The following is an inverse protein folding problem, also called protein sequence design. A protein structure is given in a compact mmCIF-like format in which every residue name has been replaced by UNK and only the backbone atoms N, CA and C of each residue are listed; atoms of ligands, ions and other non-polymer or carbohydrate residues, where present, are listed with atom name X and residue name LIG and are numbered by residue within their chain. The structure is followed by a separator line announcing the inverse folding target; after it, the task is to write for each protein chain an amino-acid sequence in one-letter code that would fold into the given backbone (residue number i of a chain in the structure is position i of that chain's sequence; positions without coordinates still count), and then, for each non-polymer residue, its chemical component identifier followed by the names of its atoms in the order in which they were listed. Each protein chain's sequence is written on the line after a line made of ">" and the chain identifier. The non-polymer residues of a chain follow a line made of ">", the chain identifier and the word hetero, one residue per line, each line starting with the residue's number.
data_IF_710890043100
#
_entry.id   IF_710890043100
#
_cell.length_a   1.000
_cell.length_b   1.000
_cell.length_c   1.000
_cell.angle_alpha   90.00
_cell.angle_beta   90.00
_cell.angle_gamma   90.00
#
_symmetry.space_group_name_H-M   'P 1'
#
loop_
_entity.id
_entity.type
_entity.pdbx_description
1 polymer ?
#
# COMPACT_ATOMS: atom_id res chain seq x y z
N UNK A 1 26.68 6.10 25.36
CA UNK A 1 24.96 5.65 25.03
C UNK A 1 24.29 6.87 25.02
N UNK A 2 24.17 7.89 24.03
CA UNK A 2 23.39 9.06 23.69
C UNK A 2 21.59 7.97 24.37
N UNK A 3 21.27 8.70 25.04
CA UNK A 3 19.89 8.50 25.58
C UNK A 3 19.15 9.62 24.87
N UNK A 4 18.62 9.45 23.58
CA UNK A 4 18.21 10.23 23.02
C UNK A 4 16.51 9.76 23.25
N UNK A 5 15.96 8.87 24.05
CA UNK A 5 14.68 8.94 24.32
C UNK A 5 14.07 10.11 25.25
N UNK A 6 13.11 11.08 24.35
CA UNK A 6 12.14 12.22 25.26
C UNK A 6 13.07 12.94 24.62
N UNK A 7 13.83 13.46 23.53
CA UNK A 7 14.37 14.40 22.98
C UNK A 7 13.45 15.33 21.61
N UNK A 8 13.03 16.54 22.23
CA UNK A 8 11.74 17.37 21.79
C UNK A 8 12.26 17.33 20.66
N UNK A 9 13.62 17.60 20.57
CA UNK A 9 14.17 18.32 18.89
C UNK A 9 13.77 17.25 17.84
N UNK A 10 13.96 16.07 18.29
CA UNK A 10 13.86 14.49 17.00
C UNK A 10 12.64 14.37 16.86
N UNK A 11 11.41 14.73 17.81
CA UNK A 11 10.80 14.48 17.73
C UNK A 11 9.74 15.29 16.99
N UNK A 12 9.85 16.86 17.16
CA UNK A 12 9.71 17.57 15.96
C UNK A 12 10.62 17.27 15.28
N UNK A 13 11.25 16.98 14.76
CA UNK A 13 11.73 17.00 13.05
C UNK A 13 11.15 15.59 12.73
N UNK A 14 10.96 14.54 13.21
CA UNK A 14 10.06 13.35 13.07
C UNK A 14 8.63 13.75 12.62
N UNK A 15 7.88 14.95 13.71
CA UNK A 15 6.44 15.12 13.41
C UNK A 15 7.08 16.38 11.99
N UNK A 16 7.51 17.04 11.55
CA UNK A 16 7.58 17.88 10.67
C UNK A 16 7.91 16.77 9.23
N UNK A 17 8.72 15.71 9.10
CA UNK A 17 9.19 15.14 8.30
C UNK A 17 7.53 14.24 7.50
N UNK A 18 6.71 14.04 8.44
CA UNK A 18 5.73 12.73 8.53
C UNK A 18 4.58 13.98 7.94
N UNK A 19 4.47 14.93 8.35
CA UNK A 19 3.70 15.71 8.00
C UNK A 19 4.60 16.60 6.01
N UNK A 20 5.57 16.67 5.72
CA UNK A 20 5.53 17.11 4.76
C UNK A 20 5.43 15.40 3.64
N UNK A 21 5.57 14.48 4.32
CA UNK A 21 5.40 13.25 3.32
C UNK A 21 4.22 12.87 2.92
N UNK A 22 3.40 13.87 3.86
CA UNK A 22 1.62 12.92 3.51
C UNK A 22 1.00 14.69 3.30
N UNK A 23 1.54 15.68 2.85
CA UNK A 23 1.05 16.92 2.42
C UNK A 23 0.23 17.35 3.68
N UNK A 24 0.25 16.89 4.27
CA UNK A 24 -0.31 17.99 5.58
C UNK A 24 -0.05 19.13 6.60
N UNK A 25 -0.91 20.21 6.51
CA UNK A 25 -1.08 21.26 7.33
C UNK A 25 -0.74 21.21 8.37
N UNK A 26 -0.35 21.99 9.51
CA UNK A 26 -0.88 21.88 10.96
C UNK A 26 -2.16 22.06 11.37
N UNK A 27 -2.59 22.58 10.61
CA UNK A 27 -4.66 22.92 10.77
C UNK A 27 -5.34 21.71 10.39
N UNK A 28 -4.48 21.32 9.13
CA UNK A 28 -5.20 19.34 9.30
C UNK A 28 -4.85 18.91 10.13
N UNK A 29 -4.23 18.61 10.76
CA UNK A 29 -3.77 17.62 11.80
C UNK A 29 -4.10 18.06 12.98
N UNK A 30 -4.46 19.13 12.99
CA UNK A 30 -5.12 19.87 14.69
C UNK A 30 -6.02 19.35 14.82
N UNK A 31 -6.90 19.72 13.83
CA UNK A 31 -8.75 19.29 13.04
C UNK A 31 -8.73 17.57 13.03
N UNK A 32 -8.00 16.88 12.41
CA UNK A 32 -8.35 15.38 12.30
C UNK A 32 -8.41 14.92 13.96
N UNK A 33 -7.40 15.02 14.48
CA UNK A 33 -6.69 14.79 15.92
C UNK A 33 -7.76 15.56 17.00
N UNK A 34 -8.07 16.32 16.72
CA UNK A 34 -8.92 16.96 18.00
C UNK A 34 -7.53 17.53 18.86
N UNK A 35 -6.45 17.90 18.34
CA UNK A 35 -5.33 18.79 19.40
C UNK A 35 -5.57 19.88 18.92
N UNK A 36 -5.23 21.11 20.14
CA UNK A 36 -5.05 22.46 19.86
C UNK A 36 -3.81 22.86 19.03
N UNK A 37 -4.20 23.95 18.29
CA UNK A 37 -3.07 23.96 17.20
C UNK A 37 -1.64 24.67 18.48
N UNK A 38 -2.12 25.76 19.33
CA UNK A 38 -1.06 25.36 20.24
C UNK A 38 -0.36 24.95 21.15
N UNK A 39 -0.82 23.59 21.26
CA UNK A 39 -0.05 22.76 21.97
C UNK A 39 0.35 21.80 20.79
N UNK A 40 -0.25 21.01 19.48
CA UNK A 40 0.66 20.51 18.44
C UNK A 40 1.53 21.84 17.72
N UNK A 41 1.44 23.10 17.60
CA UNK A 41 3.02 24.05 17.37
C UNK A 41 4.13 24.01 18.33
N UNK A 42 3.73 24.06 19.59
CA UNK A 42 4.55 23.88 20.49
C UNK A 42 5.41 22.41 20.52
N UNK A 43 4.99 21.33 19.93
CA UNK A 43 5.75 19.92 19.53
C UNK A 43 6.22 20.09 18.47
N UNK A 44 5.68 20.53 17.49
CA UNK A 44 6.54 20.81 16.41
C UNK A 44 7.91 21.90 16.22
N UNK A 45 7.51 22.68 17.13
CA UNK A 45 8.90 23.82 17.61
C UNK A 45 10.15 22.82 18.61
N UNK A 46 9.38 21.97 19.26
CA UNK A 46 10.43 21.08 20.03
C UNK A 46 10.21 21.89 21.52
N UNK A 47 9.10 22.64 21.38
CA UNK A 47 9.39 23.62 23.43
C UNK A 47 9.03 22.39 24.10
N UNK A 48 7.64 21.84 23.30
CA UNK A 48 6.94 20.55 24.58
C UNK A 48 7.37 18.99 23.97
N UNK A 49 7.63 18.02 24.69
CA UNK A 49 6.74 16.76 23.90
C UNK A 49 5.53 16.36 24.61
N UNK A 50 5.10 15.27 23.51
CA UNK A 50 3.78 14.97 23.59
C UNK A 50 4.08 13.56 24.74
N UNK A 51 2.43 13.43 25.52
CA UNK A 51 2.53 12.30 26.15
C UNK A 51 2.42 11.57 25.53
N UNK A 52 2.32 9.91 25.66
CA UNK A 52 2.39 8.74 25.31
C UNK A 52 1.20 8.06 24.27
N UNK A 53 -0.11 8.74 24.86
CA UNK A 53 -1.13 8.50 24.03
C UNK A 53 -1.41 9.65 22.88
N UNK A 54 -1.21 10.93 23.42
CA UNK A 54 -0.52 11.62 21.78
C UNK A 54 0.50 11.07 20.99
N UNK A 55 1.60 10.41 21.04
CA UNK A 55 2.64 9.90 20.31
C UNK A 55 1.69 8.36 19.57
N UNK A 56 1.04 7.88 20.17
CA UNK A 56 0.12 6.82 19.82
C UNK A 56 -1.10 7.41 18.71
N UNK A 57 -1.40 8.15 18.75
CA UNK A 57 -2.35 9.15 18.52
C UNK A 57 -1.76 9.90 16.95
N UNK A 58 -0.67 10.29 17.27
CA UNK A 58 -0.16 10.78 15.79
C UNK A 58 1.18 9.89 15.17
N UNK A 59 1.27 8.51 15.46
CA UNK A 59 2.33 7.67 14.96
C UNK A 59 0.84 6.62 14.55
N UNK A 60 -0.69 6.36 14.89
CA UNK A 60 -1.49 6.11 14.20
C UNK A 60 -2.17 6.55 12.57
N UNK A 61 -1.65 7.80 13.27
CA UNK A 61 -2.75 9.11 12.61
C UNK A 61 -1.61 9.23 10.70
N UNK A 62 -0.29 9.05 11.26
CA UNK A 62 0.73 9.12 9.86
C UNK A 62 0.78 7.42 9.57
N UNK A 63 0.30 6.57 10.00
CA UNK A 63 0.64 5.21 9.69
C UNK A 63 2.07 4.80 9.95
N UNK A 64 3.06 5.13 10.96
CA UNK A 64 3.91 4.65 11.25
C UNK A 64 4.22 4.17 12.98
N UNK A 65 5.46 3.70 13.18
CA UNK A 65 5.73 2.94 14.11
C UNK A 65 5.81 4.11 14.76
N UNK A 66 5.59 4.05 16.92
CA UNK A 66 5.65 4.96 17.88
C UNK A 66 7.72 5.52 17.76
N UNK A 67 8.46 4.32 17.52
CA UNK A 67 9.65 4.31 17.39
C UNK A 67 10.17 5.27 16.03
N UNK A 68 9.20 5.20 15.12
CA UNK A 68 9.30 6.16 14.04
C UNK A 68 9.28 8.32 14.86
N UNK A 69 8.58 8.07 15.54
CA UNK A 69 8.70 9.49 16.14
C UNK A 69 9.18 10.04 16.81
N UNK A 70 10.03 9.02 17.75
CA UNK A 70 10.50 9.16 18.96
C UNK A 70 12.20 9.01 18.71
N UNK A 71 12.74 8.06 17.88
CA UNK A 71 14.26 7.89 17.66
C UNK A 71 14.88 8.60 16.39
N UNK A 72 16.36 8.93 16.74
CA UNK A 72 16.56 9.31 15.39
C UNK A 72 17.30 8.58 14.77
N UNK A 73 16.20 8.59 13.64
CA UNK A 73 16.88 7.26 12.49
C UNK A 73 17.68 8.11 11.42
N UNK A 74 18.83 8.80 11.50
CA UNK A 74 19.34 8.91 10.26
C UNK A 74 19.76 8.38 9.53
N UNK A 75 19.03 8.26 8.32
CA UNK A 75 19.84 7.99 6.80
C UNK A 75 21.25 8.32 6.95
N UNK A 76 22.02 7.33 6.47
CA UNK A 76 23.60 7.48 6.46
C UNK A 76 23.91 8.17 5.56
N UNK A 77 24.15 9.58 5.24
CA UNK A 77 23.93 10.23 4.24
C UNK A 77 25.44 9.92 3.27
N UNK A 78 24.83 9.30 2.64
CA UNK A 78 25.60 8.60 0.83
C UNK A 78 25.78 9.72 0.17
N UNK A 79 26.61 10.28 -0.53
CA UNK A 79 26.90 11.47 -1.03
C UNK A 79 26.31 10.91 -2.52
N UNK A 80 25.74 9.96 -3.05
CA UNK A 80 25.05 9.67 -4.07
C UNK A 80 23.90 8.73 -3.58
N UNK A 81 22.94 8.98 -2.60
CA UNK A 81 22.08 8.57 -2.16
C UNK A 81 20.97 9.43 -1.62
N UNK A 82 19.69 9.83 -2.30
CA UNK A 82 18.66 10.76 -2.39
C UNK A 82 17.98 10.10 -1.37
N UNK A 83 16.71 10.70 -0.82
CA UNK A 83 15.45 9.62 0.27
C UNK A 83 14.80 9.68 -0.49
N UNK A 84 13.76 8.67 -1.35
CA UNK A 84 12.81 8.29 -2.45
C UNK A 84 11.32 8.84 -1.59
N UNK A 85 10.98 9.62 -1.91
CA UNK A 85 9.26 9.73 -1.18
C UNK A 85 8.50 8.55 -1.28
N UNK A 86 7.83 8.38 -0.36
CA UNK A 86 7.06 7.04 -0.92
C UNK A 86 5.55 7.38 -0.20
N UNK A 87 4.38 6.29 -0.58
CA UNK A 87 3.34 6.30 -0.97
C UNK A 87 2.87 4.98 -0.17
N UNK A 88 1.88 5.10 0.49
CA UNK A 88 0.92 3.83 1.21
C UNK A 88 -0.38 3.06 1.07
N UNK A 89 -0.16 2.20 0.41
CA UNK A 89 -1.34 1.94 0.02
C UNK A 89 -1.92 0.84 0.78
N UNK A 90 -2.86 0.50 1.26
CA UNK A 90 -3.94 -0.19 1.82
C UNK A 90 -4.14 -1.78 1.09
N UNK A 91 -3.27 -2.72 2.07
CA UNK A 91 -3.62 -4.18 1.66
C UNK A 91 -4.49 -4.86 2.16
N UNK A 92 -4.91 -5.54 0.92
CA UNK A 92 -5.78 -6.89 0.86
C UNK A 92 -5.41 -7.97 0.55
N UNK A 93 -5.82 -9.03 1.74
CA UNK A 93 -5.77 -10.39 1.59
C UNK A 93 -6.25 -11.32 0.56
N UNK A 94 -6.68 -10.81 -0.39
CA UNK A 94 -7.79 -11.30 -1.79
C UNK A 94 -8.37 -10.78 -1.64
N UNK A 95 -10.30 -11.19 -2.19
CA UNK A 95 -11.31 -10.81 -3.26
C UNK A 95 -12.08 -11.69 -2.69
N UNK A 96 -13.37 -11.24 -1.87
CA UNK A 96 -14.70 -11.73 -1.96
C UNK A 96 -15.69 -11.29 -2.15
N UNK A 97 -16.17 -12.09 -3.35
CA UNK A 97 -17.75 -11.54 -3.90
C UNK A 97 -17.21 -10.39 -4.74
N UNK A 98 -16.36 -9.89 -5.01
CA UNK A 98 -16.26 -9.34 -6.30
C UNK A 98 -15.33 -7.73 -5.56
N UNK A 99 -15.78 -7.85 -4.70
CA UNK A 99 -14.79 -6.88 -3.66
C UNK A 99 -13.22 -6.88 -2.66
N UNK A 100 -12.29 -6.01 -2.44
CA UNK A 100 -11.23 -6.57 -2.08
C UNK A 100 -11.40 -6.76 -0.25
N UNK A 101 -10.86 -7.38 -0.13
CA UNK A 101 -11.26 -8.15 1.12
C UNK A 101 -10.34 -7.77 2.23
N UNK A 102 -10.41 -6.79 3.06
CA UNK A 102 -9.72 -6.37 4.41
C UNK A 102 -9.01 -7.62 5.33
N UNK A 103 -8.02 -7.81 5.63
CA UNK A 103 -7.52 -8.65 7.15
C UNK A 103 -8.72 -8.93 7.69
N UNK A 104 -8.63 -10.54 7.75
CA UNK A 104 -10.11 -11.46 8.76
C UNK A 104 -10.22 -10.47 10.00
N UNK A 105 -9.16 -10.06 10.73
CA UNK A 105 -8.86 -8.73 12.02
C UNK A 105 -9.50 -7.79 12.46
N UNK A 106 -10.11 -7.17 10.62
CA UNK A 106 -10.48 -5.70 10.53
C UNK A 106 -9.21 -4.74 10.83
N UNK A 107 -7.84 -4.89 10.74
CA UNK A 107 -6.80 -4.00 10.63
C UNK A 107 -6.37 -4.10 9.43
N UNK A 108 -6.42 -2.73 8.60
CA UNK A 108 -6.52 -2.24 7.18
C UNK A 108 -4.18 -2.33 7.37
N UNK A 109 -3.81 -3.03 6.73
CA UNK A 109 -2.20 -2.93 6.39
C UNK A 109 -2.04 -2.13 5.67
N UNK A 110 -0.91 -1.71 5.73
CA UNK A 110 -0.50 -1.16 3.97
C UNK A 110 1.09 -1.27 3.87
N UNK A 111 0.68 -1.14 2.81
CA UNK A 111 2.41 -1.26 1.93
C UNK A 111 3.50 0.21 1.16
N UNK A 112 4.32 0.18 1.61
CA UNK A 112 4.63 1.56 1.56
C UNK A 112 5.58 1.46 -0.53
N UNK A 113 5.00 1.89 -1.61
CA UNK A 113 6.09 1.83 -2.71
C UNK A 113 6.65 3.38 -2.74
N UNK A 114 7.04 3.59 -3.91
CA UNK A 114 7.67 5.22 -4.69
C UNK A 114 7.00 5.90 -4.99
N UNK A 115 7.02 7.30 -5.12
CA UNK A 115 5.70 8.06 -4.96
C UNK A 115 5.01 7.82 -6.74
N UNK A 116 5.56 7.36 -7.71
CA UNK A 116 5.59 7.12 -9.33
C UNK A 116 5.04 5.80 -9.18
N UNK A 117 4.56 5.06 -7.84
CA UNK A 117 3.43 4.23 -8.38
C UNK A 117 2.13 4.59 -8.53
N UNK A 118 1.59 4.57 -9.76
CA UNK A 118 -0.03 5.17 -9.32
C UNK A 118 -0.64 3.72 -9.24
N UNK A 119 -1.02 3.39 -7.80
CA UNK A 119 -2.20 2.28 -7.43
C UNK A 119 -2.39 2.89 -6.56
N UNK A 120 -4.13 1.67 -6.25
CA UNK A 120 -4.89 2.28 -5.20
C UNK A 120 -4.98 1.41 -4.44
N UNK A 121 -4.87 -0.13 -4.62
CA UNK A 121 -4.28 -0.84 -3.79
C UNK A 121 -3.50 -1.43 -3.94
N UNK A 122 -3.15 -3.00 -2.50
CA UNK A 122 -2.36 -4.34 -3.07
C UNK A 122 -2.95 -5.04 -2.76
N UNK A 123 -2.51 -6.02 -3.36
CA UNK A 123 -3.42 -7.71 -3.66
C UNK A 123 -2.11 -8.39 -3.16
N UNK A 124 -1.96 -9.23 -1.60
CA UNK A 124 -1.12 -10.38 -1.47
C UNK A 124 -1.36 -11.39 -2.40
N UNK A 125 -0.23 -11.90 -3.18
CA UNK A 125 -0.49 -13.11 -4.19
C UNK A 125 -0.41 -14.28 -2.95
N UNK A 126 -1.85 -15.42 -3.37
CA UNK A 126 -1.10 -16.78 -3.46
C UNK A 126 -1.04 -17.45 -4.70
N UNK A 127 -0.38 -18.69 -4.66
CA UNK A 127 0.22 -19.44 -5.62
C UNK A 127 0.46 -19.10 -6.77
N UNK A 128 1.40 -19.92 -7.47
CA UNK A 128 2.53 -19.67 -8.29
C UNK A 128 1.94 -19.61 -9.89
N UNK A 129 0.63 -19.51 -10.23
CA UNK A 129 -0.06 -18.98 -11.52
C UNK A 129 0.61 -18.25 -12.46
N UNK A 130 1.38 -17.25 -11.61
CA UNK A 130 2.32 -16.22 -12.52
C UNK A 130 3.91 -15.99 -12.30
N UNK A 131 4.19 -16.91 -12.12
CA UNK A 131 5.89 -17.19 -11.90
C UNK A 131 6.79 -16.45 -12.80
N UNK A 132 6.15 -16.94 -14.28
CA UNK A 132 6.98 -16.60 -15.26
C UNK A 132 6.67 -15.00 -15.81
N UNK A 133 6.03 -14.27 -14.87
CA UNK A 133 5.96 -12.70 -14.87
C UNK A 133 6.99 -12.29 -13.67
N UNK A 134 7.67 -13.52 -13.35
CA UNK A 134 8.58 -13.13 -11.82
C UNK A 134 7.26 -12.49 -10.44
N UNK A 135 6.51 -13.01 -10.82
CA UNK A 135 5.23 -12.63 -9.61
C UNK A 135 5.21 -14.02 -8.56
N UNK A 136 5.16 -13.91 -7.30
CA UNK A 136 5.56 -15.13 -7.21
C UNK A 136 4.42 -15.23 -5.67
N UNK A 137 4.19 -16.66 -4.84
CA UNK A 137 3.13 -16.58 -3.75
C UNK A 137 3.87 -16.01 -2.75
N UNK A 138 2.93 -14.72 -1.79
CA UNK A 138 3.26 -14.13 -1.23
C UNK A 138 3.42 -12.63 -1.42
N UNK A 139 4.04 -12.48 -2.78
CA UNK A 139 4.51 -11.10 -3.11
C UNK A 139 3.41 -10.05 -2.83
N UNK A 140 3.21 -8.82 -3.05
CA UNK A 140 2.51 -7.28 -3.19
C UNK A 140 2.67 -7.26 -4.37
N UNK A 141 0.98 -7.10 -5.36
CA UNK A 141 1.10 -6.90 -6.26
C UNK A 141 -0.30 -5.30 -6.21
N UNK A 142 1.09 -4.16 -6.62
CA UNK A 142 0.04 -2.90 -6.65
C UNK A 142 -1.49 -2.96 -7.86
N UNK A 143 -2.25 -2.60 -7.41
CA UNK A 143 -3.40 -2.55 -7.92
C UNK A 143 -3.90 -1.03 -8.26
N UNK A 144 -4.07 -0.51 -10.03
CA UNK A 144 -4.98 0.45 -9.91
C UNK A 144 -6.04 0.01 -10.84
N UNK A 145 -7.14 0.64 -9.52
CA UNK A 145 -8.77 0.58 -9.68
C UNK A 145 -8.90 1.02 -11.42
N UNK A 146 -9.39 -0.16 -12.37
CA UNK A 146 -10.54 0.41 -13.57
C UNK A 146 -11.27 -0.91 -14.27
N UNK A 147 -12.13 -0.69 -14.78
CA UNK A 147 -12.97 -1.62 -15.34
C UNK A 147 -12.56 -2.33 -16.27
N UNK A 148 -11.35 -1.58 -17.62
CA UNK A 148 -10.75 -2.45 -18.25
C UNK A 148 -9.18 -2.45 -18.46
N UNK A 149 -8.95 -3.54 -18.84
CA UNK A 149 -7.51 -3.17 -19.43
C UNK A 149 -7.18 -3.61 -20.79
N UNK A 150 -6.15 -3.62 -21.25
CA UNK A 150 -5.61 -4.08 -22.59
C UNK A 150 -5.49 -5.85 -22.83
N UNK A 151 -5.17 -6.06 -24.00
CA UNK A 151 -4.87 -7.49 -24.61
C UNK A 151 -3.17 -7.83 -23.33
N UNK A 152 -3.39 -8.66 -22.60
CA UNK A 152 -1.81 -9.45 -22.39
C UNK A 152 -1.10 -8.69 -21.35
N UNK A 153 -2.38 -7.56 -20.50
CA UNK A 153 -2.14 -7.17 -19.50
C UNK A 153 -2.30 -7.97 -18.28
N UNK A 154 -1.46 -7.77 -17.21
CA UNK A 154 -2.00 -8.84 -16.24
C UNK A 154 -2.84 -7.33 -15.05
N UNK A 155 -3.98 -8.70 -14.46
CA UNK A 155 -5.06 -7.57 -14.22
C UNK A 155 -5.62 -8.60 -13.33
N UNK A 156 -5.89 -7.79 -11.89
CA UNK A 156 -7.17 -8.63 -11.00
C UNK A 156 -8.08 -8.63 -11.37
N UNK A 157 -8.73 -9.74 -11.62
CA UNK A 157 -10.04 -10.27 -12.35
C UNK A 157 -10.33 -11.19 -10.94
N UNK A 158 -12.12 -10.73 -11.17
CA UNK A 158 -13.04 -11.41 -10.14
C UNK A 158 -13.28 -12.36 -11.32
N UNK A 159 -14.16 -13.58 -10.22
CA UNK A 159 -14.84 -14.89 -11.58
C UNK A 159 -15.92 -15.39 -10.01
N UNK A 160 -17.21 -15.23 -10.31
CA UNK A 160 -17.99 -15.20 -9.13
C UNK A 160 -17.88 -14.58 -8.01
N UNK A 161 -17.50 -15.34 -7.12
CA UNK A 161 -17.20 -14.79 -5.37
C UNK A 161 -14.97 -15.26 -5.38
N UNK A 162 -14.56 -15.48 -6.32
CA UNK A 162 -12.96 -15.39 -6.53
C UNK A 162 -12.47 -14.36 -7.15
N UNK A 163 -11.40 -14.12 -6.45
CA UNK A 163 -10.50 -13.00 -7.46
C UNK A 163 -9.35 -13.76 -7.91
N UNK A 164 -8.57 -13.50 -9.05
CA UNK A 164 -7.33 -14.08 -9.60
C UNK A 164 -6.25 -13.17 -10.33
N UNK A 165 -5.08 -13.25 -9.99
CA UNK A 165 -4.20 -12.47 -11.20
C UNK A 165 -3.83 -13.19 -12.39
N UNK A 166 -4.44 -13.38 -13.24
CA UNK A 166 -4.07 -13.43 -14.91
C UNK A 166 -3.50 -12.35 -15.53
N UNK A 167 -3.44 -12.97 -16.77
CA UNK A 167 -3.00 -12.26 -18.04
C UNK A 167 -4.34 -12.21 -18.56
N UNK A 168 -5.11 -10.90 -19.21
CA UNK A 168 -6.40 -10.75 -19.53
C UNK A 168 -6.03 -10.98 -21.24
N UNK A 169 -7.17 -11.60 -21.94
CA UNK A 169 -7.22 -11.19 -23.29
C UNK A 169 -8.35 -10.85 -23.12
N UNK A 170 -9.22 -10.32 -24.49
CA UNK A 170 -10.81 -9.73 -25.53
C UNK A 170 -10.60 -10.32 -26.30
N UNK A 171 -11.47 -11.18 -27.09
CA UNK A 171 -11.57 -11.53 -28.66
C UNK A 171 -13.10 -11.06 -29.05
N UNK A 172 -13.63 -10.43 -29.54
CA UNK A 172 -15.08 -9.91 -29.66
C UNK A 172 -15.90 -10.50 -28.46
N UNK A 173 -16.38 -11.37 -28.42
CA UNK A 173 -17.41 -12.32 -27.02
C UNK A 173 -16.73 -13.29 -26.68
N UNK A 174 -15.36 -13.37 -26.22
CA UNK A 174 -14.67 -14.80 -25.50
C UNK A 174 -13.38 -13.51 -24.84
N UNK A 175 -13.32 -13.90 -23.90
CA UNK A 175 -12.84 -13.33 -22.53
C UNK A 175 -11.41 -14.73 -21.98
N UNK A 176 -10.26 -14.53 -22.79
CA UNK A 176 -9.48 -15.57 -22.24
C UNK A 176 -8.57 -15.31 -21.04
N UNK A 177 -7.88 -15.98 -19.42
CA UNK A 177 -7.49 -15.81 -19.16
C UNK A 177 -6.60 -16.46 -18.79
N UNK A 178 -4.88 -15.65 -18.49
CA UNK A 178 -3.99 -16.61 -18.91
C UNK A 178 -2.82 -16.76 -17.50
N UNK A 179 -2.99 -17.89 -16.94
CA UNK A 179 -1.48 -18.00 -16.02
C UNK A 179 -0.20 -17.54 -17.26
N UNK A 180 0.91 -16.84 -15.86
CA UNK A 180 2.22 -16.97 -16.70
C UNK A 180 3.22 -18.06 -15.71
N UNK A 181 2.43 -19.37 -15.62
CA UNK A 181 3.07 -20.67 -15.69
C UNK A 181 2.19 -21.95 -16.47
N UNK A 182 3.33 -22.48 -16.92
CA UNK A 182 2.51 -23.33 -17.82
C UNK A 182 1.92 -24.77 -17.12
N UNK A 183 1.89 -25.14 -16.15
CA UNK A 183 1.27 -26.09 -14.78
C UNK A 183 -0.33 -25.36 -14.87
N UNK A 184 -0.87 -23.97 -15.63
CA UNK A 184 -1.94 -23.97 -15.15
C UNK A 184 -2.63 -23.56 -16.43
N UNK A 185 -3.87 -24.66 -16.63
CA UNK A 185 -4.40 -23.90 -18.27
C UNK A 185 -5.41 -22.83 -17.98
N UNK A 186 -5.54 -22.40 -19.29
CA UNK A 186 -6.05 -21.12 -19.50
C UNK A 186 -7.54 -21.17 -19.18
N UNK A 187 -8.14 -19.79 -18.88
CA UNK A 187 -9.63 -20.21 -18.46
C UNK A 187 -10.17 -19.67 -19.41
N UNK A 188 -11.50 -19.86 -20.41
CA UNK A 188 -11.73 -19.08 -21.60
C UNK A 188 -13.24 -19.32 -20.91
N UNK A 189 -14.22 -17.99 -21.23
CA UNK A 189 -15.10 -17.88 -20.71
C UNK A 189 -16.17 -17.00 -22.15
N UNK A 190 -17.40 -17.63 -23.15
CA UNK A 190 -17.87 -17.03 -23.39
C UNK A 190 -19.39 -16.88 -23.27
N UNK A 191 -20.48 -16.23 -23.81
CA UNK A 191 -21.86 -16.38 -23.82
C UNK A 191 -22.07 -15.73 -22.44
N UNK A 192 -22.92 -15.98 -21.36
CA UNK A 192 -23.23 -16.32 -20.27
C UNK A 192 -22.23 -16.07 -19.10
N UNK A 193 -21.16 -16.77 -19.50
CA UNK A 193 -20.05 -16.77 -18.25
C UNK A 193 -19.77 -15.68 -18.41
N UNK A 194 -19.46 -14.81 -19.40
CA UNK A 194 -18.63 -13.60 -19.12
C UNK A 194 -19.29 -12.54 -17.77
N UNK A 195 -20.74 -12.80 -17.82
CA UNK A 195 -21.52 -12.43 -16.37
C UNK A 195 -20.33 -12.06 -14.92
N UNK A 196 -19.90 -13.71 -15.25
CA UNK A 196 -19.28 -14.27 -13.96
C UNK A 196 -17.91 -13.26 -13.93
N UNK A 197 -17.24 -12.58 -14.90
CA UNK A 197 -15.92 -12.46 -14.98
C UNK A 197 -15.84 -10.55 -14.71
N UNK A 198 -15.17 -10.44 -14.44
CA UNK A 198 -15.21 -8.91 -13.70
C UNK A 198 -13.39 -8.42 -12.99
N UNK A 199 -13.33 -7.46 -14.32
CA UNK A 199 -11.55 -6.69 -14.05
C UNK A 199 -12.48 -5.91 -13.21
N UNK A 200 -10.92 -5.71 -12.14
CA UNK A 200 -10.64 -5.12 -10.76
C UNK A 200 -10.01 -4.10 -11.03
N UNK A 201 -8.69 -4.31 -12.05
CA UNK A 201 -7.80 -3.46 -12.10
C UNK A 201 -6.86 -3.88 -12.86
N UNK A 202 -5.46 -3.07 -12.73
CA UNK A 202 -4.86 -3.27 -13.45
C UNK A 202 -3.38 -3.45 -12.28
N UNK A 203 -2.51 -4.72 -12.83
CA UNK A 203 -1.01 -5.05 -11.67
C UNK A 203 -0.09 -3.42 -12.52
N UNK A 204 0.23 -2.72 -11.85
CA UNK A 204 1.12 -1.93 -12.50
C UNK A 204 2.77 -1.77 -11.63
N UNK A 205 2.90 -2.64 -10.55
CA UNK A 205 4.01 -2.81 -10.11
C UNK A 205 3.89 -3.88 -9.01
N UNK A 206 5.39 -4.95 -8.71
CA UNK A 206 4.84 -5.61 -7.87
C UNK A 206 6.13 -5.69 -6.64
N UNK A 207 6.33 -5.91 -5.13
CA UNK A 207 7.34 -6.12 -4.64
C UNK A 207 7.25 -7.34 -4.07
N UNK A 208 8.24 -7.88 -4.42
CA UNK A 208 9.09 -9.79 -3.98
C UNK A 208 10.05 -9.30 -2.66
N UNK A 209 10.14 -10.07 -1.66
CA UNK A 209 10.83 -10.44 -0.85
C UNK A 209 12.42 -11.23 -1.91
N UNK A 210 13.39 -10.69 -0.99
CA UNK A 210 14.60 -11.43 -1.43
C UNK A 210 14.74 -13.08 -1.11
N UNK A 211 14.84 -13.79 -1.80
CA UNK A 211 14.56 -15.34 -1.27
C UNK A 211 16.29 -16.16 -1.32
#
# INVERSE_FOLDING_TARGET
>A
MNNNLGNKQIMAKNILKYMERDGKSRHEVCHDLGISYTTFTDWVKGKTYPRIDKIELLANYFRINKADLVEDHPIPSFPNITPIARKSFPLFDGIAAGQPRLMPDGVTLYVDATVDVQADYVLKVHGDSMIGARINDGDYVFIRQQPEVENGEIAAVAIGDEATLKRFYKYGDVVVLRGENPEFKEMTFTGPELDQVRILGKAVAFQSDVR
#
